data_IF_022548169332
#
_entry.id   IF_022548169332
#
_cell.length_a   1.000
_cell.length_b   1.000
_cell.length_c   1.000
_cell.angle_alpha   90.00
_cell.angle_beta   90.00
_cell.angle_gamma   90.00
#
_symmetry.space_group_name_H-M   'P 1'
#
loop_
_entity.id
_entity.type
_entity.pdbx_description
1 polymer ?
#
# COMPACT_ATOMS: atom_id res chain seq x y z
N UNK A 1 23.53 -3.65 -6.35
CA UNK A 1 22.78 -3.22 -5.47
C UNK A 1 22.36 -3.70 -4.00
N UNK A 2 23.37 -3.88 -3.18
CA UNK A 2 23.45 -4.46 -1.75
C UNK A 2 22.19 -3.95 -1.11
N UNK A 3 21.13 -5.25 -0.87
CA UNK A 3 20.20 -5.17 -0.12
C UNK A 3 20.20 -4.86 1.84
N UNK A 4 19.88 -3.88 2.14
CA UNK A 4 20.10 -3.18 3.58
C UNK A 4 18.96 -3.80 3.99
N UNK A 5 19.88 -4.53 5.19
CA UNK A 5 18.97 -5.63 6.30
C UNK A 5 18.23 -4.63 7.19
N UNK A 6 16.75 -4.71 7.91
CA UNK A 6 16.48 -3.89 9.02
C UNK A 6 16.93 -4.88 10.17
N UNK A 7 16.27 -4.28 11.49
CA UNK A 7 16.96 -4.90 12.70
C UNK A 7 16.39 -6.04 13.18
N UNK A 8 16.38 -6.89 13.77
CA UNK A 8 15.62 -8.09 14.17
C UNK A 8 14.79 -8.15 15.10
N UNK A 9 15.33 -6.65 15.94
CA UNK A 9 13.93 -6.21 16.47
C UNK A 9 12.88 -5.59 15.84
N UNK A 10 12.93 -4.94 15.05
CA UNK A 10 11.91 -4.35 13.90
C UNK A 10 11.47 -5.51 13.54
N UNK A 11 11.81 -6.36 12.66
CA UNK A 11 11.23 -7.04 12.61
C UNK A 11 10.26 -8.03 13.38
N UNK A 12 10.69 -8.38 14.68
CA UNK A 12 10.14 -8.95 15.62
C UNK A 12 8.86 -8.73 15.40
N UNK A 13 9.33 -6.73 16.04
CA UNK A 13 8.12 -5.86 16.48
C UNK A 13 6.65 -6.27 15.43
N UNK A 14 7.12 -6.00 14.19
CA UNK A 14 6.38 -5.68 12.70
C UNK A 14 5.80 -7.51 12.74
N UNK A 15 6.30 -8.36 12.59
CA UNK A 15 5.96 -9.58 12.72
C UNK A 15 4.84 -9.74 13.95
N UNK A 16 5.35 -9.67 15.37
CA UNK A 16 4.04 -9.50 16.11
C UNK A 16 2.62 -8.85 16.58
N UNK A 17 2.98 -7.27 15.88
CA UNK A 17 1.66 -6.54 14.78
C UNK A 17 1.04 -7.44 14.18
N UNK A 18 1.41 -7.76 13.06
CA UNK A 18 1.10 -8.68 12.09
C UNK A 18 -0.12 -10.08 12.94
N UNK A 19 0.83 -10.78 13.56
CA UNK A 19 0.09 -11.56 14.21
C UNK A 19 -1.38 -11.25 15.51
N UNK A 20 -1.43 -10.05 15.33
CA UNK A 20 -2.50 -9.49 16.34
C UNK A 20 -3.67 -9.29 14.94
N UNK A 21 -3.49 -9.33 13.75
CA UNK A 21 -4.40 -9.10 13.30
C UNK A 21 -5.84 -10.22 13.37
N UNK A 22 -6.85 -9.84 12.95
CA UNK A 22 -8.08 -11.41 12.84
C UNK A 22 -7.91 -11.61 11.21
N UNK A 23 -8.81 -12.44 10.39
CA UNK A 23 -8.12 -13.20 9.61
C UNK A 23 -8.53 -12.03 8.13
N UNK A 24 -9.34 -11.08 8.05
CA UNK A 24 -10.09 -10.35 7.39
C UNK A 24 -8.82 -8.70 7.18
N UNK A 25 -8.94 -8.53 8.73
CA UNK A 25 -7.69 -7.29 8.61
C UNK A 25 -6.07 -7.79 8.29
N UNK A 26 -5.98 -9.15 8.20
CA UNK A 26 -5.12 -9.39 7.42
C UNK A 26 -4.94 -10.14 6.19
N UNK A 27 -6.06 -10.45 5.55
CA UNK A 27 -6.37 -9.82 3.95
C UNK A 27 -6.23 -9.02 3.47
N UNK A 28 -6.95 -8.28 3.70
CA UNK A 28 -6.63 -6.63 4.15
C UNK A 28 -5.57 -5.66 3.82
N UNK A 29 -4.58 -6.29 5.05
CA UNK A 29 -3.05 -5.86 4.69
C UNK A 29 -2.62 -6.57 3.81
N UNK A 30 -2.72 -7.61 3.46
CA UNK A 30 -1.50 -8.24 2.81
C UNK A 30 -2.11 -7.51 0.84
N UNK A 31 -3.17 -7.50 1.24
CA UNK A 31 -3.64 -7.07 0.05
C UNK A 31 -3.20 -5.65 -0.83
N UNK A 32 -3.25 -4.64 0.61
CA UNK A 32 -2.95 -3.05 0.56
C UNK A 32 -1.11 -3.61 -0.20
N UNK A 33 -0.15 -4.13 1.20
CA UNK A 33 0.93 -4.44 0.39
C UNK A 33 1.30 -4.72 -0.75
N UNK A 34 0.65 -5.79 -1.31
CA UNK A 34 1.09 -6.43 -2.52
C UNK A 34 0.55 -5.53 -3.49
N UNK A 35 -0.47 -4.36 -3.39
CA UNK A 35 -0.97 -3.23 -4.47
C UNK A 35 0.08 -2.41 -4.44
N UNK A 36 0.50 -1.39 -3.08
CA UNK A 36 1.27 -0.40 -3.27
C UNK A 36 2.67 -1.22 -3.03
N UNK A 37 2.97 -2.26 -3.05
CA UNK A 37 4.22 -2.61 -3.18
C UNK A 37 4.89 -2.33 -1.87
N UNK A 38 4.67 -2.48 -0.78
CA UNK A 38 4.99 -1.09 0.82
C UNK A 38 4.29 -1.63 1.94
N UNK A 39 5.03 -2.16 2.61
CA UNK A 39 4.59 -2.38 3.84
C UNK A 39 4.13 -1.44 4.41
N UNK A 40 5.06 -0.58 4.93
CA UNK A 40 4.64 0.55 5.55
C UNK A 40 3.38 1.53 5.02
N UNK A 41 2.99 1.32 3.94
CA UNK A 41 1.88 2.07 3.12
C UNK A 41 0.60 1.31 3.54
N UNK A 42 0.77 -0.20 3.30
CA UNK A 42 -0.04 -1.18 3.50
C UNK A 42 -0.61 -1.44 5.14
N UNK A 43 0.20 -0.99 5.72
CA UNK A 43 0.12 -0.77 7.25
C UNK A 43 -0.46 0.55 7.80
N UNK A 44 -0.07 1.45 7.15
CA UNK A 44 -0.66 2.81 7.32
C UNK A 44 -2.26 2.98 6.81
N UNK A 45 -2.14 2.19 5.66
CA UNK A 45 -3.80 2.69 5.16
C UNK A 45 -5.05 1.03 5.99
N UNK A 46 -4.29 -0.09 6.73
CA UNK A 46 -4.99 -0.96 7.22
C UNK A 46 -5.18 -0.10 8.67
N UNK A 47 -4.61 0.18 9.30
CA UNK A 47 -4.59 1.08 10.76
C UNK A 47 -5.41 2.54 10.46
N UNK A 48 -5.95 2.91 9.31
CA UNK A 48 -6.45 4.37 8.68
C UNK A 48 -5.72 5.25 9.18
N UNK A 49 -4.17 5.28 8.62
CA UNK A 49 -3.77 6.63 9.12
C UNK A 49 -3.57 7.67 8.37
N UNK A 50 -4.04 6.83 6.58
CA UNK A 50 -3.82 7.78 5.95
C UNK A 50 -5.43 7.21 4.08
N UNK A 51 -5.83 8.07 3.77
CA UNK A 51 -6.33 7.61 2.51
C UNK A 51 -6.29 6.62 1.76
N UNK A 52 -6.94 6.34 1.20
CA UNK A 52 -7.14 5.40 -0.14
C UNK A 52 -6.28 6.10 -1.51
N UNK A 53 -6.54 7.47 -1.49
CA UNK A 53 -5.78 8.32 -2.48
C UNK A 53 -4.36 8.94 -2.23
N UNK A 54 -4.44 9.05 -0.95
CA UNK A 54 -2.54 9.17 0.12
C UNK A 54 -2.20 7.40 -0.71
N UNK A 55 -2.53 6.64 -0.35
CA UNK A 55 -2.20 5.19 -0.54
C UNK A 55 -1.24 4.57 -1.69
N UNK A 56 -2.62 5.62 -2.92
CA UNK A 56 -2.66 5.35 -4.17
C UNK A 56 -1.29 6.17 -4.67
N UNK A 57 -1.38 7.69 -4.07
CA UNK A 57 -0.06 8.44 -4.96
C UNK A 57 1.19 7.89 -4.12
N UNK A 58 1.15 7.66 -2.52
CA UNK A 58 2.50 7.33 -2.46
C UNK A 58 3.05 6.11 -2.51
N UNK A 59 2.32 4.80 -3.08
CA UNK A 59 2.53 3.93 -3.77
C UNK A 59 2.82 3.62 -5.68
N UNK A 60 2.72 5.33 -6.09
CA UNK A 60 3.16 5.89 -7.17
C UNK A 60 4.00 6.61 -7.52
N UNK A 61 4.71 7.10 -6.61
CA UNK A 61 5.50 8.53 -6.05
C UNK A 61 6.43 8.46 -7.67
N UNK A 62 7.47 7.18 -7.81
CA UNK A 62 8.16 7.25 -9.38
C UNK A 62 7.63 7.49 -10.47
N UNK A 63 6.34 6.88 -10.14
CA UNK A 63 5.64 6.85 -11.30
C UNK A 63 4.89 8.64 -12.15
N UNK A 64 4.59 9.19 -10.80
CA UNK A 64 4.27 10.34 -10.61
C UNK A 64 5.82 11.47 -10.85
N UNK A 65 6.52 11.18 -10.58
CA UNK A 65 7.73 12.25 -10.74
C UNK A 65 8.31 11.91 -12.18
N UNK A 66 7.66 10.46 -12.68
CA UNK A 66 8.26 10.18 -14.38
C UNK A 66 7.34 11.08 -15.14
N UNK A 67 6.08 11.21 -15.07
CA UNK A 67 4.87 11.94 -15.63
C UNK A 67 5.76 13.13 -15.31
N UNK A 68 5.58 13.85 -14.31
CA UNK A 68 6.02 15.35 -14.21
C UNK A 68 6.95 16.01 -15.02
N UNK A 69 8.08 14.62 -15.62
CA UNK A 69 9.36 14.93 -16.15
C UNK A 69 9.19 14.77 -17.67
N UNK A 70 8.22 13.82 -18.60
CA UNK A 70 8.01 13.50 -19.45
C UNK A 70 6.80 13.33 -19.99
N UNK A 71 5.91 13.56 -19.41
CA UNK A 71 4.44 13.50 -19.37
C UNK A 71 3.99 12.29 -19.43
N UNK A 72 2.69 11.92 -19.38
CA UNK A 72 1.72 10.94 -19.42
C UNK A 72 1.66 10.29 -20.55
N UNK A 73 1.07 9.24 -20.22
CA UNK A 73 1.17 8.01 -21.22
C UNK A 73 -0.21 7.48 -21.56
N UNK A 74 -1.15 7.90 -21.77
CA UNK A 74 -2.55 7.64 -21.58
C UNK A 74 -2.98 6.34 -21.77
N UNK A 75 -3.96 5.47 -21.55
CA UNK A 75 -4.02 4.06 -21.36
C UNK A 75 -3.26 3.10 -20.68
N UNK A 76 -2.49 3.78 -20.58
CA UNK A 76 -1.22 3.02 -19.02
C UNK A 76 -1.18 3.67 -17.76
N UNK A 77 -1.04 5.14 -17.54
CA UNK A 77 -0.86 5.49 -16.40
C UNK A 77 -1.79 5.92 -15.70
N UNK A 78 -3.10 6.37 -16.36
CA UNK A 78 -4.24 6.47 -15.61
C UNK A 78 -5.30 4.92 -15.81
N UNK A 79 -4.93 4.14 -16.40
CA UNK A 79 -5.78 2.67 -15.75
C UNK A 79 -4.69 2.23 -14.68
N UNK A 80 -3.50 2.41 -14.45
CA UNK A 80 -2.43 1.75 -13.03
C UNK A 80 -2.88 2.52 -12.20
N UNK A 81 -3.22 4.03 -12.06
CA UNK A 81 -3.91 5.12 -11.23
C UNK A 81 -5.28 4.41 -10.71
N UNK A 82 -6.57 4.40 -11.73
CA UNK A 82 -7.82 3.89 -11.20
C UNK A 82 -8.00 2.15 -10.77
N UNK A 83 -6.99 1.87 -11.49
CA UNK A 83 -6.95 0.13 -11.32
C UNK A 83 -6.23 0.26 -9.09
N UNK A 84 -5.10 1.14 -8.83
CA UNK A 84 -4.75 1.10 -7.62
C UNK A 84 -5.77 1.51 -6.56
N UNK A 85 -5.91 2.26 -7.02
CA UNK A 85 -7.55 3.08 -6.03
C UNK A 85 -8.57 2.05 -5.93
N UNK A 86 -8.82 1.47 -7.09
CA UNK A 86 -10.00 0.36 -6.95
C UNK A 86 -9.56 -0.94 -5.81
N UNK A 87 -8.07 -1.05 -5.84
CA UNK A 87 -7.63 -1.73 -5.17
C UNK A 87 -7.58 -1.82 -3.55
N UNK A 88 -7.09 -0.77 -3.01
CA UNK A 88 -7.15 -0.16 -1.93
C UNK A 88 -7.97 0.07 -1.28
N UNK A 89 -9.01 0.55 -2.24
CA UNK A 89 -10.69 0.96 -1.74
C UNK A 89 -11.32 -0.23 -1.69
N UNK A 90 -11.39 -1.50 -2.07
CA UNK A 90 -11.56 -2.85 -1.83
C UNK A 90 -11.35 -3.28 -0.25
N UNK A 91 -9.88 -2.82 0.12
CA UNK A 91 -9.21 -2.65 1.30
C UNK A 91 -9.85 -2.29 2.54
N UNK A 92 -10.28 -1.12 2.25
CA UNK A 92 -11.32 0.26 3.25
C UNK A 92 -12.30 -0.61 3.29
N UNK A 93 -12.83 -1.12 2.58
CA UNK A 93 -14.86 -1.58 2.38
C UNK A 93 -14.52 -2.61 3.54
N UNK A 94 -13.86 -3.92 3.38
CA UNK A 94 -13.72 -4.98 4.50
C UNK A 94 -13.05 -4.31 5.46
N UNK A 95 -12.46 -3.61 5.81
CA UNK A 95 -12.00 -2.79 7.57
C UNK A 95 -13.46 -1.76 7.74
N UNK A 96 -14.27 -1.58 7.30
CA UNK A 96 -15.91 -0.93 7.69
C UNK A 96 -16.54 -1.68 8.45
N UNK A 97 -16.45 -2.59 8.16
CA UNK A 97 -17.22 -3.64 8.84
C UNK A 97 -16.97 -4.06 10.23
N UNK A 98 -15.96 -3.58 10.80
CA UNK A 98 -15.68 -4.14 11.90
C UNK A 98 -15.44 -2.49 12.66
#
# INVERSE_FOLDING_TARGET
MTSVKQSEEVVAQLRQLIESFDNLTLAAFEKAVLTAKSFVIGLALTQRRITVEEGAIAGRLEVLHQIDRWGEVEDSHDLDREEMKRQLGSVTCVLLKQ
#
